data_IF_546276873805
#
_entry.id   IF_546276873805
#
_cell.length_a   1.000
_cell.length_b   1.000
_cell.length_c   1.000
_cell.angle_alpha   90.00
_cell.angle_beta   90.00
_cell.angle_gamma   90.00
#
_symmetry.space_group_name_H-M   'P 1'
#
loop_
_entity.id
_entity.type
_entity.pdbx_description
1 polymer ?
#
# COMPACT_ATOMS: atom_id res chain seq x y z
N UNK A 1 -13.60 -35.75 4.56
CA UNK A 1 -14.36 -36.11 5.91
C UNK A 1 -13.71 -35.74 7.31
N UNK A 2 -12.91 -36.46 7.07
CA UNK A 2 -11.96 -36.07 8.68
C UNK A 2 -10.87 -34.79 8.97
N UNK A 3 -10.76 -34.31 7.74
CA UNK A 3 -10.23 -32.93 8.01
C UNK A 3 -11.06 -31.77 8.82
N UNK A 4 -12.59 -31.88 7.70
CA UNK A 4 -13.48 -31.05 8.09
C UNK A 4 -13.88 -31.24 9.82
N UNK A 5 -14.09 -32.58 10.22
CA UNK A 5 -14.07 -32.54 11.72
C UNK A 5 -13.38 -31.80 12.47
N UNK A 6 -12.64 -32.01 11.87
CA UNK A 6 -10.73 -31.47 13.01
C UNK A 6 -10.77 -30.14 12.99
N UNK A 7 -11.29 -29.41 12.07
CA UNK A 7 -11.29 -27.85 11.87
C UNK A 7 -12.18 -27.26 12.67
N UNK A 8 -13.67 -28.04 12.40
CA UNK A 8 -14.11 -27.48 13.10
C UNK A 8 -14.57 -27.69 14.66
N UNK A 9 -13.70 -29.17 15.18
CA UNK A 9 -13.08 -28.91 16.50
C UNK A 9 -12.67 -27.94 17.05
N UNK A 10 -11.23 -27.12 16.43
CA UNK A 10 -10.06 -26.46 16.24
C UNK A 10 -11.02 -24.95 16.52
N UNK A 11 -12.07 -24.89 15.70
CA UNK A 11 -12.81 -23.61 16.31
C UNK A 11 -13.47 -23.91 17.51
N UNK A 12 -14.24 -25.06 18.00
CA UNK A 12 -14.69 -24.66 19.25
C UNK A 12 -13.86 -24.94 19.88
N UNK A 13 -12.83 -25.39 19.94
CA UNK A 13 -11.98 -25.89 21.39
C UNK A 13 -10.88 -24.58 21.84
N UNK A 14 -10.14 -24.09 20.54
CA UNK A 14 -9.64 -22.92 20.35
C UNK A 14 -9.38 -21.59 20.58
N UNK A 15 -10.40 -21.31 19.60
CA UNK A 15 -10.69 -19.80 18.66
C UNK A 15 -11.49 -19.27 19.85
N UNK A 16 -11.94 -17.80 20.18
CA UNK A 16 -12.58 -17.04 20.62
C UNK A 16 -13.85 -16.91 20.73
N UNK A 17 -15.05 -16.69 21.85
CA UNK A 17 -15.87 -17.01 22.04
C UNK A 17 -17.16 -16.05 21.08
N UNK A 18 -16.43 -15.25 20.76
CA UNK A 18 -17.37 -14.45 20.15
C UNK A 18 -17.58 -15.11 18.61
N UNK A 19 -16.31 -15.95 17.74
CA UNK A 19 -16.31 -16.70 16.89
C UNK A 19 -17.42 -17.95 17.03
N UNK A 20 -17.81 -18.32 18.09
CA UNK A 20 -18.87 -19.72 18.05
C UNK A 20 -20.66 -19.53 17.91
N UNK A 21 -20.51 -19.43 16.69
CA UNK A 21 -22.39 -19.61 16.64
C UNK A 21 -22.32 -20.50 15.24
N UNK A 22 -23.09 -21.06 15.07
CA UNK A 22 -23.67 -21.83 14.26
C UNK A 22 -23.16 -21.70 12.43
N UNK A 23 -23.36 -20.28 12.21
CA UNK A 23 -23.34 -19.82 11.16
C UNK A 23 -21.67 -20.21 10.95
N UNK A 24 -20.66 -19.54 11.99
CA UNK A 24 -19.44 -19.49 11.57
C UNK A 24 -19.05 -21.29 11.53
N UNK A 25 -19.46 -22.12 12.04
CA UNK A 25 -19.37 -23.91 11.90
C UNK A 25 -19.92 -24.10 10.71
N UNK A 26 -21.17 -23.74 9.93
CA UNK A 26 -21.50 -23.97 8.85
C UNK A 26 -20.54 -23.56 7.66
N UNK A 27 -20.31 -22.35 7.78
CA UNK A 27 -18.80 -21.84 7.04
C UNK A 27 -17.73 -22.65 6.85
N UNK A 28 -17.50 -23.11 8.06
CA UNK A 28 -15.99 -23.74 7.35
C UNK A 28 -16.39 -25.21 7.08
N UNK A 29 -18.16 -25.45 6.87
CA UNK A 29 -17.93 -27.12 5.77
C UNK A 29 -18.01 -26.63 4.30
N UNK A 30 -17.93 -25.53 3.99
CA UNK A 30 -17.69 -25.20 2.32
C UNK A 30 -16.29 -25.43 2.26
N UNK A 31 -16.25 -26.39 0.85
CA UNK A 31 -15.11 -26.55 0.34
C UNK A 31 -15.33 -26.16 -1.22
N UNK A 32 -14.31 -25.44 -1.34
CA UNK A 32 -14.50 -25.50 -3.09
C UNK A 32 -15.44 -24.38 -3.43
N UNK A 33 -15.88 -23.46 -2.69
CA UNK A 33 -17.45 -22.76 -3.14
C UNK A 33 -18.22 -23.45 -3.21
N UNK A 34 -18.48 -24.86 -2.47
CA UNK A 34 -19.41 -25.84 -2.46
C UNK A 34 -20.24 -25.84 -1.05
N UNK A 35 -21.07 -25.35 -0.87
CA UNK A 35 -21.81 -25.77 0.50
C UNK A 35 -22.64 -27.04 0.27
N UNK A 36 -22.23 -28.27 1.23
CA UNK A 36 -23.05 -29.24 1.19
C UNK A 36 -24.03 -29.58 1.98
N UNK A 37 -25.16 -30.47 1.33
CA UNK A 37 -26.31 -31.11 2.09
C UNK A 37 -26.49 -30.44 3.47
N UNK A 38 -27.60 -29.65 4.51
CA UNK A 38 -27.75 -29.93 5.30
C UNK A 38 -27.79 -30.68 6.28
N UNK A 39 -28.53 -31.94 5.94
CA UNK A 39 -27.92 -33.20 6.64
C UNK A 39 -26.39 -33.63 7.00
N UNK A 40 -26.02 -33.13 5.88
CA UNK A 40 -24.82 -33.89 5.79
C UNK A 40 -23.70 -32.75 6.55
N UNK A 41 -23.94 -31.45 6.66
CA UNK A 41 -23.23 -30.48 7.53
C UNK A 41 -23.92 -30.72 8.61
N UNK A 42 -24.89 -31.31 9.47
CA UNK A 42 -25.92 -31.30 10.73
C UNK A 42 -24.57 -32.50 10.84
N UNK A 43 -24.65 -33.47 10.32
CA UNK A 43 -24.15 -34.93 10.91
C UNK A 43 -22.41 -34.78 10.95
N UNK A 44 -21.57 -33.66 10.55
CA UNK A 44 -20.04 -33.23 10.83
C UNK A 44 -20.35 -32.88 12.02
N UNK A 45 -21.53 -31.54 12.01
CA UNK A 45 -21.06 -30.47 13.64
C UNK A 45 -21.87 -31.34 14.88
N UNK A 46 -22.60 -32.29 14.75
CA UNK A 46 -23.13 -32.99 15.69
C UNK A 46 -21.70 -34.01 16.32
N UNK A 47 -21.23 -34.50 15.06
CA UNK A 47 -19.58 -35.41 15.89
C UNK A 47 -18.33 -34.55 16.11
N UNK A 48 -18.39 -32.89 15.92
CA UNK A 48 -17.51 -32.42 16.25
C UNK A 48 -18.09 -31.64 17.05
N UNK A 49 -18.96 -31.33 17.63
CA UNK A 49 -19.45 -30.73 18.90
C UNK A 49 -19.19 -31.96 20.19
N UNK A 50 -19.99 -32.93 19.98
CA UNK A 50 -19.75 -34.18 20.86
C UNK A 50 -18.18 -34.36 21.31
N UNK A 51 -17.77 -34.68 20.54
CA UNK A 51 -16.24 -34.58 20.46
C UNK A 51 -15.42 -33.41 21.07
N UNK A 52 -15.71 -32.21 20.81
CA UNK A 52 -15.10 -31.11 21.47
C UNK A 52 -15.86 -30.84 22.80
N UNK A 53 -16.81 -31.41 23.12
CA UNK A 53 -17.46 -31.27 24.52
C UNK A 53 -16.60 -32.04 25.89
N UNK A 54 -15.87 -33.24 25.42
CA UNK A 54 -14.64 -33.78 25.93
C UNK A 54 -13.46 -32.94 26.22
N UNK A 55 -13.39 -32.39 25.66
CA UNK A 55 -11.73 -31.89 25.71
C UNK A 55 -12.13 -29.78 26.41
N UNK A 56 -13.27 -29.69 26.67
CA UNK A 56 -13.61 -28.57 27.56
C UNK A 56 -13.53 -28.64 28.60
N UNK A 57 -12.61 -27.56 29.27
CA UNK A 57 -12.91 -27.62 30.72
C UNK A 57 -13.58 -26.64 31.44
N UNK A 58 -13.76 -25.24 30.22
CA UNK A 58 -14.13 -23.95 30.82
C UNK A 58 -15.22 -24.02 30.51
N UNK A 59 -16.40 -23.69 31.43
CA UNK A 59 -17.79 -23.63 31.52
C UNK A 59 -18.42 -23.05 30.83
N UNK A 60 -17.58 -21.72 30.32
CA UNK A 60 -18.37 -20.60 29.35
C UNK A 60 -18.40 -20.99 28.00
N UNK A 61 -17.34 -21.78 27.82
CA UNK A 61 -16.90 -22.14 26.24
C UNK A 61 -17.84 -23.74 26.27
N UNK A 62 -17.75 -24.31 27.22
CA UNK A 62 -18.54 -25.52 27.10
C UNK A 62 -20.38 -24.90 26.90
N UNK A 63 -20.86 -24.04 27.67
CA UNK A 63 -22.07 -23.69 27.27
C UNK A 63 -22.67 -23.41 25.39
N UNK A 64 -21.53 -21.82 25.56
CA UNK A 64 -21.59 -21.71 24.30
C UNK A 64 -21.21 -22.76 22.93
N UNK A 65 -20.35 -23.56 23.03
CA UNK A 65 -20.58 -24.67 22.09
C UNK A 65 -21.79 -25.79 22.29
N UNK A 66 -22.60 -25.85 23.89
CA UNK A 66 -23.79 -26.33 23.45
C UNK A 66 -24.57 -25.71 22.68
N UNK A 67 -24.82 -24.33 22.70
CA UNK A 67 -25.71 -23.46 21.90
C UNK A 67 -25.35 -23.66 19.61
N UNK A 68 -24.75 -24.30 19.53
CA UNK A 68 -24.63 -24.44 18.56
C UNK A 68 -25.57 -25.26 17.59
N UNK A 69 -26.14 -26.55 18.48
CA UNK A 69 -26.73 -27.10 17.41
C UNK A 69 -28.08 -26.90 17.36
N UNK A 70 -28.36 -26.20 18.52
CA UNK A 70 -30.03 -25.05 18.56
C UNK A 70 -29.54 -24.36 17.55
N UNK A 71 -28.64 -23.90 16.59
CA UNK A 71 -28.45 -22.57 15.89
C UNK A 71 -28.10 -23.08 14.75
N UNK A 72 -28.19 -24.49 14.37
CA UNK A 72 -27.80 -24.92 13.12
C UNK A 72 -28.37 -24.38 11.91
N UNK A 73 -29.74 -24.26 12.19
CA UNK A 73 -30.82 -24.21 10.72
C UNK A 73 -30.55 -22.53 10.42
N UNK A 74 -30.79 -21.74 11.89
CA UNK A 74 -30.45 -20.44 10.91
C UNK A 74 -29.00 -20.07 10.73
N UNK A 75 -27.83 -21.15 11.07
CA UNK A 75 -26.67 -20.76 10.79
C UNK A 75 -26.45 -21.19 9.14
N UNK A 76 -27.12 -22.02 8.78
CA UNK A 76 -27.14 -22.88 7.74
C UNK A 76 -28.12 -21.56 6.77
N UNK A 77 -29.04 -21.54 6.65
CA UNK A 77 -29.90 -20.25 6.58
C UNK A 77 -28.96 -19.06 5.58
N UNK A 78 -28.19 -18.67 6.52
CA UNK A 78 -27.27 -17.17 6.68
C UNK A 78 -26.40 -17.60 5.86
N UNK A 79 -25.55 -18.44 5.87
CA UNK A 79 -24.49 -19.17 4.79
C UNK A 79 -25.43 -19.21 3.52
N UNK A 80 -26.12 -19.73 3.23
CA UNK A 80 -27.15 -19.65 1.68
C UNK A 80 -27.61 -18.17 1.39
N UNK A 81 -27.82 -17.27 2.23
CA UNK A 81 -28.37 -16.13 1.62
C UNK A 81 -27.41 -15.06 1.53
N UNK A 82 -26.24 -15.24 2.63
CA UNK A 82 -24.87 -14.85 2.49
C UNK A 82 -24.04 -15.09 0.63
N UNK A 83 -24.38 -16.19 0.62
CA UNK A 83 -23.80 -16.95 -0.90
C UNK A 83 -24.33 -16.37 -2.28
N UNK A 84 -25.64 -16.24 -2.09
CA UNK A 84 -26.41 -15.57 -2.96
C UNK A 84 -26.42 -13.74 -3.13
N UNK A 85 -26.30 -13.45 -2.08
CA UNK A 85 -25.93 -11.95 -2.11
C UNK A 85 -23.98 -12.15 -2.49
N UNK A 86 -23.25 -12.87 -3.14
CA UNK A 86 -22.05 -13.14 -3.34
C UNK A 86 -21.02 -12.60 -2.13
N UNK A 87 -21.69 -12.31 -0.98
CA UNK A 87 -20.70 -11.76 0.37
C UNK A 87 -19.72 -12.99 0.94
N UNK A 88 -20.03 -13.94 0.50
CA UNK A 88 -18.96 -15.03 0.56
C UNK A 88 -17.90 -15.61 -0.34
N UNK A 89 -18.09 -14.82 -1.81
CA UNK A 89 -16.79 -15.15 -2.58
C UNK A 89 -15.64 -14.43 -2.11
N UNK A 90 -14.88 -15.05 -1.79
CA UNK A 90 -13.63 -14.29 -1.95
C UNK A 90 -13.03 -14.00 -3.21
N UNK A 91 -12.75 -13.08 -3.63
CA UNK A 91 -11.67 -13.10 -5.06
C UNK A 91 -11.10 -13.85 -4.51
N UNK A 92 -10.84 -15.24 -4.98
CA UNK A 92 -9.93 -15.98 -5.07
C UNK A 92 -10.23 -15.75 -6.54
N UNK A 93 -8.53 -14.99 -7.00
CA UNK A 93 -8.29 -14.77 -8.42
C UNK A 93 -8.55 -15.95 -8.97
N UNK A 94 -8.75 -15.86 -9.40
CA UNK A 94 -9.30 -17.45 -10.73
C UNK A 94 -7.82 -17.95 -11.27
N UNK A 95 -7.26 -18.92 -10.83
CA UNK A 95 -5.77 -19.58 -11.05
C UNK A 95 -5.37 -18.70 -11.88
N UNK A 96 -4.87 -18.15 -12.47
CA UNK A 96 -3.54 -17.54 -13.07
C UNK A 96 -3.55 -18.57 -14.64
N UNK A 97 -3.59 -19.51 -14.57
CA UNK A 97 -2.97 -20.90 -14.66
C UNK A 97 -4.13 -21.39 -16.30
N UNK A 98 -3.82 -21.09 -17.38
CA UNK A 98 -4.14 -21.46 -18.76
C UNK A 98 -4.37 -23.16 -18.26
N UNK A 99 -5.73 -24.08 -19.34
CA UNK A 99 -5.77 -25.21 -18.59
C UNK A 99 -4.95 -25.63 -20.07
N UNK A 100 -4.81 -27.21 -20.21
CA UNK A 100 -3.68 -27.54 -21.15
C UNK A 100 -4.50 -27.39 -22.53
N UNK A 101 -5.64 -27.35 -22.41
CA UNK A 101 -6.54 -27.18 -23.68
C UNK A 101 -6.54 -25.78 -24.34
N UNK A 102 -6.40 -24.95 -23.63
CA UNK A 102 -6.58 -23.14 -23.57
C UNK A 102 -4.59 -23.01 -24.62
N UNK A 103 -4.06 -23.88 -24.20
CA UNK A 103 -2.50 -23.46 -24.35
C UNK A 103 -2.51 -24.20 -25.65
N UNK A 104 -3.03 -25.38 -25.44
CA UNK A 104 -2.84 -26.18 -26.93
C UNK A 104 -3.81 -25.71 -28.05
N UNK A 105 -4.47 -24.51 -27.86
CA UNK A 105 -5.61 -23.49 -28.75
C UNK A 105 -4.69 -22.70 -29.14
N UNK A 106 -4.25 -21.63 -28.09
CA UNK A 106 -3.19 -20.75 -28.40
C UNK A 106 -2.19 -21.03 -28.84
N UNK A 107 -1.19 -22.33 -28.86
CA UNK A 107 -0.47 -22.57 -29.88
C UNK A 107 -0.66 -23.01 -31.44
N UNK A 108 -2.17 -23.45 -31.70
CA UNK A 108 -3.01 -23.76 -32.61
C UNK A 108 -2.97 -22.05 -33.45
N UNK A 109 -3.01 -20.90 -32.76
CA UNK A 109 -3.46 -20.02 -33.07
C UNK A 109 -2.09 -19.32 -33.47
N UNK A 110 -1.10 -19.24 -32.97
CA UNK A 110 -0.06 -18.80 -33.31
C UNK A 110 1.03 -19.65 -34.20
N UNK A 111 0.74 -20.69 -34.34
CA UNK A 111 1.12 -21.38 -35.71
C UNK A 111 0.32 -20.92 -37.03
N UNK A 112 -0.81 -20.92 -36.73
CA UNK A 112 -1.73 -20.40 -38.02
C UNK A 112 -0.72 -18.93 -38.27
N UNK A 113 -1.22 -17.67 -37.42
CA UNK A 113 0.08 -16.78 -37.37
C UNK A 113 0.86 -16.92 -38.29
N UNK A 114 2.21 -17.72 -37.95
CA UNK A 114 3.07 -17.87 -38.30
C UNK A 114 2.96 -18.45 -39.73
N UNK A 115 2.11 -19.08 -40.26
CA UNK A 115 1.97 -19.47 -41.56
C UNK A 115 1.35 -18.69 -42.81
N UNK A 116 1.35 -17.38 -42.20
CA UNK A 116 0.90 -16.54 -43.15
C UNK A 116 2.03 -15.26 -43.34
N UNK A 117 3.34 -15.22 -43.40
CA UNK A 117 4.26 -14.00 -43.71
C UNK A 117 3.62 -12.61 -44.31
N UNK A 118 4.04 -11.67 -44.35
CA UNK A 118 3.81 -10.63 -45.22
C UNK A 118 5.02 -10.34 -45.75
N UNK A 119 6.34 -10.83 -46.03
CA UNK A 119 7.01 -10.36 -46.23
C UNK A 119 7.89 -11.53 -46.44
N UNK A 120 9.01 -11.26 -47.44
CA UNK A 120 10.41 -12.84 -47.91
C UNK A 120 10.96 -12.86 -46.67
N UNK A 121 11.36 -11.36 -46.09
CA UNK A 121 11.91 -11.68 -44.80
C UNK A 121 11.07 -12.27 -42.97
N UNK A 122 10.06 -12.18 -43.31
CA UNK A 122 8.78 -12.96 -42.65
C UNK A 122 8.86 -14.48 -42.44
N UNK A 123 8.85 -14.97 -43.99
CA UNK A 123 9.09 -16.15 -44.20
C UNK A 123 9.78 -16.92 -43.77
N UNK A 124 11.31 -16.78 -44.14
CA UNK A 124 12.42 -17.16 -43.45
C UNK A 124 12.60 -17.29 -41.56
N UNK A 125 12.00 -16.12 -40.93
CA UNK A 125 11.99 -15.99 -39.73
C UNK A 125 10.77 -17.14 -39.13
N UNK A 126 9.63 -17.30 -39.61
CA UNK A 126 8.27 -17.55 -39.41
C UNK A 126 8.32 -19.21 -39.65
N UNK A 127 9.41 -19.85 -40.75
CA UNK A 127 9.56 -20.78 -40.31
C UNK A 127 10.42 -21.41 -39.91
N UNK A 128 11.49 -20.59 -39.58
CA UNK A 128 12.14 -21.16 -38.31
C UNK A 128 11.85 -21.38 -36.65
N UNK A 129 11.11 -19.95 -36.44
CA UNK A 129 10.41 -20.16 -35.06
C UNK A 129 9.07 -20.92 -35.09
N UNK A 130 8.48 -21.79 -36.29
CA UNK A 130 7.32 -22.77 -36.38
C UNK A 130 7.82 -23.99 -35.85
N UNK A 131 9.44 -24.14 -36.64
CA UNK A 131 10.21 -25.71 -36.46
C UNK A 131 10.87 -25.53 -35.07
N UNK A 132 10.96 -24.37 -34.32
CA UNK A 132 11.32 -24.64 -32.77
C UNK A 132 10.38 -24.75 -32.02
N UNK A 133 9.13 -24.10 -32.17
CA UNK A 133 8.13 -24.26 -31.71
C UNK A 133 7.57 -25.81 -31.99
N UNK A 134 7.67 -26.52 -32.79
CA UNK A 134 7.22 -28.14 -32.38
C UNK A 134 8.53 -28.90 -31.35
N UNK A 135 9.61 -28.49 -31.18
CA UNK A 135 10.06 -29.22 -30.32
C UNK A 135 9.75 -28.66 -28.69
N UNK A 136 9.26 -27.42 -28.66
CA UNK A 136 8.81 -27.46 -26.91
C UNK A 136 7.36 -27.15 -26.62
N UNK A 137 6.38 -27.35 -27.49
CA UNK A 137 5.34 -27.35 -27.28
C UNK A 137 4.38 -28.41 -25.86
N UNK A 138 5.11 -29.61 -26.06
CA UNK A 138 4.66 -29.95 -25.06
C UNK A 138 5.44 -29.84 -23.77
N UNK A 139 5.46 -29.00 -23.53
CA UNK A 139 6.73 -28.78 -22.08
C UNK A 139 6.07 -27.16 -21.51
N UNK A 140 5.46 -26.38 -22.92
CA UNK A 140 4.47 -24.97 -22.56
C UNK A 140 4.06 -25.37 -20.91
N UNK A 141 3.77 -24.32 -20.38
CA UNK A 141 3.25 -24.30 -19.23
C UNK A 141 2.58 -22.89 -19.43
N UNK A 142 1.61 -21.67 -18.27
CA UNK A 142 0.94 -20.55 -18.45
C UNK A 142 2.17 -19.71 -18.34
N UNK A 143 3.15 -19.86 -17.70
CA UNK A 143 4.19 -19.48 -17.47
C UNK A 143 5.20 -18.78 -18.52
N UNK A 144 4.78 -19.27 -19.69
CA UNK A 144 5.54 -19.30 -21.08
C UNK A 144 4.85 -18.50 -22.07
N UNK A 145 5.35 -16.70 -22.48
CA UNK A 145 4.69 -16.75 -23.20
C UNK A 145 4.01 -16.97 -24.75
N UNK A 146 4.73 -18.07 -24.73
CA UNK A 146 4.18 -18.76 -26.26
C UNK A 146 2.86 -19.30 -26.26
N UNK A 147 2.66 -19.97 -24.48
CA UNK A 147 1.37 -20.15 -24.48
C UNK A 147 0.04 -19.53 -24.42
N UNK A 148 0.77 -17.79 -24.56
CA UNK A 148 -0.62 -16.78 -24.77
C UNK A 148 -0.19 -16.40 -26.18
N UNK A 149 0.08 -16.73 -27.20
CA UNK A 149 0.38 -16.69 -28.61
C UNK A 149 1.32 -15.37 -28.82
N UNK A 150 2.82 -15.02 -27.71
CA UNK A 150 3.63 -14.36 -27.55
C UNK A 150 4.92 -14.89 -28.03
N UNK A 151 5.63 -14.03 -28.56
CA UNK A 151 6.80 -14.70 -29.10
C UNK A 151 8.18 -13.18 -28.50
N UNK A 152 8.66 -14.14 -27.10
CA UNK A 152 9.71 -13.43 -26.43
C UNK A 152 11.31 -13.54 -27.34
N UNK A 153 11.77 -12.32 -26.99
CA UNK A 153 13.55 -12.49 -27.55
C UNK A 153 13.83 -13.07 -27.19
N UNK A 154 13.85 -13.09 -25.20
CA UNK A 154 14.71 -14.27 -24.64
C UNK A 154 14.07 -15.70 -24.28
N UNK A 155 12.61 -16.21 -25.17
CA UNK A 155 12.36 -17.55 -25.37
C UNK A 155 13.52 -18.26 -26.22
N UNK A 156 13.57 -19.86 -25.84
CA UNK A 156 14.37 -21.04 -26.72
C UNK A 156 14.24 -20.93 -28.34
N UNK A 157 12.98 -20.47 -29.25
CA UNK A 157 12.39 -20.06 -30.04
C UNK A 157 13.13 -19.53 -30.64
N UNK A 158 13.63 -18.18 -29.92
CA UNK A 158 13.80 -16.62 -30.88
C UNK A 158 15.82 -16.81 -30.55
N UNK A 159 16.28 -17.41 -29.63
CA UNK A 159 17.55 -17.74 -28.68
C UNK A 159 18.45 -18.85 -30.23
N UNK A 160 17.70 -19.77 -30.39
CA UNK A 160 17.40 -21.12 -31.34
C UNK A 160 17.85 -20.25 -32.86
N UNK A 161 17.29 -19.23 -32.72
CA UNK A 161 17.63 -18.63 -34.55
C UNK A 161 18.64 -18.37 -35.32
N UNK A 162 19.21 -18.39 -36.45
CA UNK A 162 20.03 -18.28 -36.77
C UNK A 162 20.24 -16.48 -37.12
N UNK A 163 21.78 -16.19 -37.14
CA UNK A 163 22.21 -14.27 -37.16
C UNK A 163 21.00 -13.45 -37.58
N UNK A 164 20.88 -13.71 -39.08
CA UNK A 164 20.16 -13.15 -39.72
C UNK A 164 18.96 -13.26 -39.16
N UNK A 165 18.15 -13.80 -38.78
CA UNK A 165 16.76 -14.25 -38.21
C UNK A 165 16.25 -13.48 -37.34
N UNK A 166 17.20 -13.49 -36.06
CA UNK A 166 17.74 -13.33 -34.82
C UNK A 166 17.78 -11.37 -35.24
N UNK A 167 18.59 -11.11 -35.91
CA UNK A 167 18.86 -9.74 -36.16
C UNK A 167 17.42 -9.28 -36.71
N UNK A 168 17.06 -9.95 -37.78
CA UNK A 168 15.45 -9.54 -38.09
C UNK A 168 14.35 -9.42 -37.10
N UNK A 169 14.14 -10.41 -36.03
CA UNK A 169 13.41 -10.65 -35.07
C UNK A 169 13.45 -9.19 -34.25
N UNK A 170 14.48 -9.27 -33.39
CA UNK A 170 15.05 -7.99 -32.88
C UNK A 170 15.25 -6.22 -33.21
N UNK A 171 14.83 -6.34 -34.91
CA UNK A 171 15.20 -5.05 -35.88
C UNK A 171 14.15 -3.86 -35.00
N UNK A 172 12.89 -4.17 -34.84
CA UNK A 172 12.15 -3.19 -34.13
C UNK A 172 12.44 -2.69 -32.74
N UNK A 173 12.78 -3.86 -31.38
CA UNK A 173 13.37 -3.23 -30.37
C UNK A 173 15.04 -2.32 -31.03
N UNK A 174 15.85 -2.58 -31.67
CA UNK A 174 16.59 -1.52 -32.01
C UNK A 174 16.06 -0.70 -32.75
N UNK A 175 15.60 -0.22 -33.19
CA UNK A 175 14.52 0.96 -33.65
C UNK A 175 14.33 1.84 -32.64
N UNK A 176 13.36 0.92 -31.39
CA UNK A 176 12.72 1.50 -30.46
C UNK A 176 14.01 2.12 -29.56
N UNK A 177 14.95 1.65 -29.45
CA UNK A 177 16.46 2.30 -28.58
C UNK A 177 16.95 3.28 -29.27
N UNK A 178 17.25 5.00 -28.57
CA UNK A 178 17.31 5.85 -28.94
C UNK A 178 19.26 5.86 -27.89
N UNK A 179 20.01 6.33 -28.83
CA UNK A 179 21.44 6.83 -28.50
C UNK A 179 21.37 7.43 -27.53
N UNK A 180 21.82 8.03 -26.42
CA UNK A 180 21.79 9.37 -25.69
C UNK A 180 22.79 10.11 -26.73
N UNK A 181 22.09 11.55 -26.21
CA UNK A 181 22.97 12.83 -26.98
C UNK A 181 24.38 12.86 -26.20
N UNK A 182 25.58 12.94 -26.14
CA UNK A 182 26.70 13.67 -25.94
C UNK A 182 26.15 14.23 -24.39
N UNK A 183 25.83 15.29 -24.89
CA UNK A 183 25.30 16.26 -23.89
C UNK A 183 24.58 16.04 -22.51
N UNK A 184 24.00 14.83 -22.83
CA UNK A 184 22.87 14.33 -22.28
C UNK A 184 23.86 13.59 -20.84
N UNK A 185 24.22 12.47 -21.51
CA UNK A 185 25.88 12.13 -20.80
C UNK A 185 26.69 12.88 -20.33
N UNK A 186 27.36 13.79 -20.25
CA UNK A 186 28.06 14.35 -20.20
C UNK A 186 27.24 15.59 -18.98
N UNK A 187 25.50 15.34 -18.76
CA UNK A 187 24.89 15.78 -17.71
C UNK A 187 24.55 14.97 -16.43
N UNK A 188 24.64 14.03 -17.14
CA UNK A 188 24.33 12.54 -15.54
C UNK A 188 25.95 12.36 -15.67
N UNK A 189 27.28 12.58 -15.68
CA UNK A 189 28.44 12.62 -15.47
C UNK A 189 28.94 13.58 -14.25
N UNK A 190 28.20 14.78 -14.78
CA UNK A 190 28.70 16.44 -13.99
C UNK A 190 27.16 15.98 -12.67
N UNK A 191 26.67 15.37 -12.79
CA UNK A 191 25.75 15.28 -11.73
C UNK A 191 26.07 14.80 -10.78
N UNK A 192 27.06 13.28 -11.10
CA UNK A 192 27.14 12.07 -10.87
C UNK A 192 28.57 12.45 -9.86
N UNK A 193 29.50 13.21 -10.57
CA UNK A 193 30.21 13.64 -9.97
C UNK A 193 30.39 14.74 -9.12
N UNK A 194 29.20 15.36 -9.29
CA UNK A 194 29.09 16.79 -8.56
C UNK A 194 28.07 16.82 -7.06
N UNK A 195 27.59 15.07 -7.12
CA UNK A 195 26.53 14.75 -5.94
C UNK A 195 27.05 14.57 -4.88
N UNK A 196 26.96 15.71 -4.08
CA UNK A 196 27.54 15.62 -2.37
C UNK A 196 25.94 15.22 -1.87
N UNK A 197 25.98 14.25 -1.08
CA UNK A 197 24.61 13.78 -0.14
C UNK A 197 24.95 15.04 1.19
N UNK A 198 23.94 16.11 1.03
CA UNK A 198 23.61 17.09 2.20
C UNK A 198 23.75 16.94 3.04
N UNK A 199 25.24 17.36 4.10
CA UNK A 199 25.14 17.02 5.33
C UNK A 199 24.17 17.73 5.85
N UNK A 200 23.62 17.16 7.18
CA UNK A 200 22.77 18.23 8.16
C UNK A 200 23.63 18.82 8.93
N UNK A 201 23.35 20.02 8.64
CA UNK A 201 23.85 20.90 9.54
C UNK A 201 23.57 20.69 10.92
N UNK A 202 24.41 20.14 11.72
CA UNK A 202 24.20 19.92 13.32
C UNK A 202 23.88 21.49 13.81
N UNK A 203 23.68 22.50 13.45
CA UNK A 203 22.92 23.61 14.07
C UNK A 203 21.42 23.73 14.27
N UNK A 204 21.34 22.69 14.66
CA UNK A 204 19.68 22.55 15.32
C UNK A 204 19.60 23.26 16.62
N UNK A 205 18.86 24.42 15.70
CA UNK A 205 18.18 25.41 16.83
C UNK A 205 16.82 25.03 17.52
N UNK A 206 17.19 24.38 18.62
CA UNK A 206 15.72 24.94 19.55
C UNK A 206 14.60 24.76 18.69
N UNK A 207 13.90 24.93 17.45
CA UNK A 207 12.89 25.26 16.95
C UNK A 207 11.42 24.64 17.80
N UNK A 208 10.65 25.59 18.37
CA UNK A 208 9.49 25.63 18.77
C UNK A 208 8.32 26.26 18.12
N UNK A 209 7.29 25.65 18.48
CA UNK A 209 5.95 26.16 17.90
C UNK A 209 5.51 27.70 18.27
N UNK A 210 6.07 29.03 17.48
CA UNK A 210 5.78 30.13 18.26
C UNK A 210 4.93 31.08 17.10
N UNK A 211 4.20 30.39 16.36
CA UNK A 211 4.00 30.99 15.09
C UNK A 211 4.64 32.15 13.81
N UNK A 212 5.69 31.42 14.16
CA UNK A 212 7.15 32.04 13.00
C UNK A 212 7.00 31.03 12.12
N UNK A 213 8.23 31.14 11.07
CA UNK A 213 8.63 31.11 9.92
C UNK A 213 9.76 30.19 10.73
N UNK A 214 9.86 29.67 10.03
CA UNK A 214 11.59 28.98 10.41
C UNK A 214 12.91 29.30 9.50
N UNK A 215 12.02 29.15 8.21
CA UNK A 215 13.36 29.30 7.10
C UNK A 215 12.73 30.81 6.54
N UNK A 216 13.79 31.52 6.03
CA UNK A 216 13.75 33.03 5.36
C UNK A 216 13.19 33.09 4.05
N UNK A 217 12.72 33.90 3.91
CA UNK A 217 11.78 34.56 2.50
C UNK A 217 12.36 33.65 1.01
N UNK A 218 13.59 33.92 1.02
CA UNK A 218 14.07 33.25 -0.39
C UNK A 218 14.09 31.57 -0.24
N UNK A 219 13.73 31.12 0.73
CA UNK A 219 13.98 29.68 1.43
C UNK A 219 12.36 28.82 0.77
N UNK A 220 11.87 29.64 1.53
CA UNK A 220 10.08 29.55 1.22
C UNK A 220 9.52 29.82 -0.10
N UNK A 221 10.53 31.16 -0.73
CA UNK A 221 9.91 31.09 -2.68
C UNK A 221 10.00 30.28 -3.45
N UNK A 222 11.76 29.86 -2.98
CA UNK A 222 11.91 28.19 -3.89
C UNK A 222 10.76 27.42 -3.49
N UNK A 223 10.71 26.72 -2.54
CA UNK A 223 9.29 26.01 -1.97
C UNK A 223 8.70 26.21 -2.47
N UNK A 224 7.77 27.26 -2.51
CA UNK A 224 6.52 27.48 -3.09
C UNK A 224 6.76 27.18 -4.44
N UNK A 225 7.58 27.57 -5.31
CA UNK A 225 7.97 27.57 -6.68
C UNK A 225 8.08 26.32 -7.31
N UNK A 226 8.68 25.22 -6.00
CA UNK A 226 8.42 23.74 -6.29
C UNK A 226 6.91 23.20 -6.65
N UNK A 227 6.52 23.54 -5.55
CA UNK A 227 4.57 23.18 -4.74
C UNK A 227 3.97 23.41 -6.06
N UNK A 228 4.12 24.38 -6.87
CA UNK A 228 3.86 25.27 -8.27
C UNK A 228 4.25 24.13 -8.85
N UNK A 229 5.00 23.68 -9.16
CA UNK A 229 5.43 22.99 -10.43
C UNK A 229 4.94 21.93 -10.76
N UNK A 230 5.01 21.42 -9.30
CA UNK A 230 3.95 19.97 -9.09
C UNK A 230 2.30 20.35 -10.08
N UNK A 231 2.15 21.83 -9.19
CA UNK A 231 0.54 21.87 -9.46
C UNK A 231 0.62 22.57 -10.95
N UNK A 232 1.48 22.50 -11.69
CA UNK A 232 1.64 22.78 -12.88
C UNK A 232 1.73 21.47 -13.65
N UNK A 233 2.47 20.18 -12.99
CA UNK A 233 2.27 19.12 -14.08
C UNK A 233 0.61 18.34 -13.97
N UNK A 234 0.21 18.65 -12.33
CA UNK A 234 -1.05 18.34 -11.99
C UNK A 234 -2.01 18.73 -13.40
N UNK A 235 -2.16 20.14 -13.51
CA UNK A 235 -3.43 20.54 -14.31
C UNK A 235 -3.45 19.96 -15.74
N UNK A 236 -1.44 19.81 -16.07
CA UNK A 236 -1.34 19.18 -17.25
C UNK A 236 -1.51 17.47 -17.57
N UNK A 237 -1.97 17.33 -16.43
CA UNK A 237 -2.42 15.91 -16.40
C UNK A 237 -3.69 15.23 -17.24
N UNK A 238 -4.05 14.73 -18.24
CA UNK A 238 -4.96 14.44 -18.74
C UNK A 238 -6.15 13.60 -18.19
N UNK A 239 -6.03 12.81 -16.44
CA UNK A 239 -6.74 12.43 -16.10
C UNK A 239 -7.13 12.86 -15.04
N UNK A 240 -6.96 14.15 -14.83
CA UNK A 240 -7.38 15.01 -13.80
C UNK A 240 -7.91 16.52 -14.50
N UNK A 241 -8.11 16.24 -15.92
CA UNK A 241 -8.61 18.05 -17.02
C UNK A 241 -10.19 17.64 -16.24
N UNK A 242 -11.02 16.91 -16.80
CA UNK A 242 -12.47 16.93 -16.30
C UNK A 242 -13.14 16.43 -15.13
N UNK A 243 -14.40 16.69 -15.02
CA UNK A 243 -15.27 16.05 -13.38
C UNK A 243 -15.46 14.26 -13.75
N UNK A 244 -15.56 14.06 -15.07
CA UNK A 244 -16.07 12.66 -15.77
C UNK A 244 -14.51 11.87 -15.33
N UNK A 245 -13.32 12.55 -16.02
CA UNK A 245 -12.00 11.46 -15.67
C UNK A 245 -11.43 11.66 -14.61
N UNK A 246 -11.89 12.76 -13.82
CA UNK A 246 -11.50 12.51 -12.20
C UNK A 246 -12.76 11.67 -11.33
N UNK A 247 -13.85 11.79 -11.96
CA UNK A 247 -14.45 10.42 -11.20
C UNK A 247 -13.79 9.16 -11.18
N UNK A 248 -13.50 8.66 -12.73
CA UNK A 248 -12.48 7.71 -12.98
C UNK A 248 -11.74 6.84 -11.82
N UNK A 249 -10.76 8.17 -11.52
CA UNK A 249 -9.52 8.32 -10.96
C UNK A 249 -9.73 7.05 -9.44
N UNK A 250 -8.79 6.25 -9.08
CA UNK A 250 -8.70 4.98 -8.26
C UNK A 250 -8.21 5.92 -7.00
N UNK A 251 -8.22 5.31 -5.52
CA UNK A 251 -7.44 6.19 -4.72
C UNK A 251 -6.08 5.74 -5.07
N UNK A 252 -5.41 4.75 -4.99
CA UNK A 252 -4.29 5.04 -5.75
C UNK A 252 -3.69 5.85 -6.33
N UNK A 253 -4.14 5.60 -7.62
CA UNK A 253 -3.76 6.74 -8.78
C UNK A 253 -3.85 8.26 -8.08
N UNK A 254 -5.03 8.47 -7.43
CA UNK A 254 -4.95 10.05 -6.62
C UNK A 254 -3.87 10.48 -5.60
N UNK A 255 -3.16 9.13 -4.75
CA UNK A 255 -2.44 9.06 -3.89
C UNK A 255 -0.75 9.33 -4.85
N UNK A 256 -0.76 8.66 -5.89
CA UNK A 256 0.52 8.26 -6.47
C UNK A 256 0.50 9.87 -7.44
N UNK A 257 -0.35 10.48 -7.90
CA UNK A 257 0.21 11.13 -9.02
C UNK A 257 -0.41 13.05 -8.49
N UNK A 258 -1.30 12.95 -7.78
CA UNK A 258 -0.93 14.27 -6.67
C UNK A 258 -0.48 14.62 -5.31
N UNK A 259 -0.71 13.66 -3.90
CA UNK A 259 -0.81 13.61 -3.02
C UNK A 259 0.65 13.42 -2.65
N UNK A 260 1.06 12.35 -3.24
CA UNK A 260 2.71 11.90 -2.60
C UNK A 260 3.62 12.74 -3.82
N UNK A 261 3.75 13.94 -4.64
CA UNK A 261 4.35 14.50 -4.97
C UNK A 261 4.15 16.25 -4.75
N UNK A 262 2.90 16.66 -4.66
CA UNK A 262 3.34 17.80 -3.12
C UNK A 262 3.71 17.69 -1.94
N UNK A 263 3.68 16.15 -1.24
CA UNK A 263 4.66 16.21 -0.03
C UNK A 263 5.65 15.90 -0.30
N UNK A 264 6.30 15.44 -1.60
CA UNK A 264 7.73 15.49 -1.91
C UNK A 264 8.20 17.42 -2.20
N UNK A 265 7.38 17.62 -3.04
CA UNK A 265 7.66 19.19 -3.39
C UNK A 265 7.86 19.78 -2.02
N UNK A 266 6.85 19.66 -1.22
CA UNK A 266 6.93 20.29 0.42
C UNK A 266 8.24 19.96 1.67
N UNK A 267 8.35 18.69 1.70
CA UNK A 267 9.68 18.26 2.09
C UNK A 267 10.54 18.29 1.90
N UNK A 268 11.10 18.33 0.48
CA UNK A 268 12.30 18.13 -0.67
C UNK A 268 13.18 19.26 0.77
N UNK A 269 13.95 18.49 0.45
CA UNK A 269 15.56 19.57 1.22
C UNK A 269 15.08 20.35 2.72
N UNK A 270 14.19 19.00 3.61
CA UNK A 270 13.66 19.60 5.04
C UNK A 270 15.01 20.16 5.58
N UNK A 271 15.51 21.18 6.71
CA UNK A 271 16.81 21.57 6.98
C UNK A 271 17.20 20.41 7.93
N UNK A 272 16.34 19.95 8.78
CA UNK A 272 16.43 19.25 9.95
C UNK A 272 16.10 17.67 10.09
N UNK A 273 16.13 17.21 8.75
CA UNK A 273 16.32 15.95 8.52
C UNK A 273 16.47 15.11 7.11
N UNK A 274 16.50 13.61 6.83
CA UNK A 274 16.34 12.67 5.91
C UNK A 274 14.97 12.29 6.02
N UNK A 275 13.77 12.97 5.82
CA UNK A 275 12.52 12.40 5.31
C UNK A 275 12.59 11.58 4.35
N UNK A 276 11.97 10.17 4.78
CA UNK A 276 11.22 8.90 3.71
C UNK A 276 9.86 9.61 3.60
N UNK A 277 9.35 9.31 2.25
CA UNK A 277 7.87 9.35 2.30
C UNK A 277 7.56 7.89 1.74
N UNK A 278 7.13 6.97 2.80
CA UNK A 278 6.87 5.61 2.05
C UNK A 278 5.50 5.70 1.90
N UNK A 279 4.94 5.26 0.57
CA UNK A 279 3.89 4.86 -0.36
C UNK A 279 3.05 3.54 -0.29
N UNK A 280 2.46 2.61 -0.50
CA UNK A 280 1.33 1.12 -0.16
C UNK A 280 2.39 0.27 0.37
N UNK A 281 1.70 -0.26 1.03
CA UNK A 281 2.48 -2.05 1.56
C UNK A 281 3.73 -1.66 2.71
N UNK A 282 4.26 -0.59 2.98
CA UNK A 282 4.83 -0.09 4.59
C UNK A 282 4.10 -0.39 5.45
N UNK A 283 4.31 -1.21 6.28
CA UNK A 283 3.46 -1.53 7.78
C UNK A 283 4.10 -0.18 8.71
N UNK A 284 2.71 0.05 9.81
CA UNK A 284 3.40 0.80 10.83
C UNK A 284 3.90 0.04 11.74
N UNK A 285 5.23 0.44 12.14
CA UNK A 285 6.19 -0.30 13.24
C UNK A 285 5.16 0.37 14.49
N UNK A 286 4.84 1.66 15.01
CA UNK A 286 4.27 1.83 16.17
C UNK A 286 2.65 1.09 16.75
N UNK A 287 2.30 1.13 15.13
CA UNK A 287 1.00 0.09 15.45
C UNK A 287 0.99 -1.55 15.78
N UNK A 288 2.39 -1.70 14.60
CA UNK A 288 2.48 -2.78 14.84
C UNK A 288 2.88 -3.37 16.60
N UNK A 289 3.16 -2.39 17.18
CA UNK A 289 3.99 -2.82 18.70
C UNK A 289 3.00 -3.01 19.37
N UNK A 290 1.93 -1.88 19.09
CA UNK A 290 0.85 -1.75 20.19
C UNK A 290 0.29 -2.75 19.97
N UNK A 291 0.01 -3.34 18.27
CA UNK A 291 -1.09 -4.67 18.36
C UNK A 291 -0.04 -6.22 19.33
N UNK A 292 0.69 -6.04 19.24
CA UNK A 292 1.98 -7.19 19.71
C UNK A 292 2.14 -7.03 20.77
N UNK A 293 1.60 -6.10 21.86
CA UNK A 293 1.98 -5.54 23.00
C UNK A 293 1.20 -6.50 23.98
N UNK A 294 2.21 -7.45 24.90
CA UNK A 294 1.29 -8.59 25.74
C UNK A 294 0.76 -9.79 25.36
N UNK A 295 1.27 -9.79 24.08
CA UNK A 295 0.45 -11.12 22.81
C UNK A 295 1.55 -11.97 22.31
N UNK A 296 1.47 -13.31 22.51
CA UNK A 296 2.81 -13.99 21.29
C UNK A 296 2.38 -14.66 20.32
N UNK A 297 1.09 -14.03 19.56
CA UNK A 297 1.05 -14.26 18.31
C UNK A 297 1.44 -12.72 17.61
N UNK A 298 2.55 -12.54 16.37
CA UNK A 298 2.89 -11.51 15.22
C UNK A 298 1.35 -11.29 14.56
N UNK A 299 1.24 -10.20 14.75
CA UNK A 299 0.40 -9.26 14.10
C UNK A 299 0.51 -8.42 13.09
N UNK A 300 0.23 -7.88 12.39
CA UNK A 300 0.97 -6.82 10.91
C UNK A 300 0.30 -5.83 11.60
N UNK A 301 0.92 -4.72 11.51
CA UNK A 301 0.81 -3.47 11.75
C UNK A 301 -0.32 -2.84 10.79
N UNK A 302 -0.83 -1.57 11.14
CA UNK A 302 -1.61 -1.12 10.05
C UNK A 302 -0.72 -0.19 9.07
N UNK A 303 -1.38 -0.86 7.68
CA UNK A 303 -1.15 0.31 6.26
C UNK A 303 -1.74 1.73 5.92
N UNK A 304 -0.90 2.56 6.57
CA UNK A 304 -1.24 4.28 5.84
C UNK A 304 -1.29 4.29 5.12
N UNK A 305 -1.53 5.08 3.84
CA UNK A 305 -1.75 5.52 2.21
C UNK A 305 -0.44 5.53 2.01
N UNK A 306 0.01 6.99 3.31
CA UNK A 306 0.98 7.39 2.56
C UNK A 306 2.00 7.51 4.28
N UNK A 307 3.24 7.53 4.53
CA UNK A 307 3.87 8.00 5.86
C UNK A 307 5.47 8.67 5.58
N UNK A 308 5.19 9.60 6.62
CA UNK A 308 6.29 10.44 6.44
C UNK A 308 7.18 9.87 7.56
N UNK A 309 8.46 9.15 7.10
CA UNK A 309 9.63 8.64 8.11
C UNK A 309 10.74 9.76 8.54
N UNK A 310 11.71 9.94 9.44
CA UNK A 310 12.67 10.54 9.84
C UNK A 310 13.48 9.47 10.12
N UNK A 311 14.50 9.05 9.54
CA UNK A 311 15.51 7.97 9.89
C UNK A 311 16.79 9.13 10.32
N UNK A 312 16.81 8.85 11.19
CA UNK A 312 18.71 8.89 12.01
C UNK A 312 19.25 7.82 13.10
N UNK A 313 20.36 8.04 11.85
CA UNK A 313 21.02 6.31 12.01
C UNK A 313 20.80 5.35 11.84
N UNK A 314 19.95 4.25 12.33
CA UNK A 314 19.42 3.47 12.72
C UNK A 314 18.35 3.19 12.84
N UNK A 315 17.24 3.92 13.32
CA UNK A 315 16.19 4.18 14.12
C UNK A 315 15.39 4.98 13.10
N UNK A 316 14.11 4.31 12.69
CA UNK A 316 13.04 4.88 11.79
C UNK A 316 11.68 5.30 12.92
N UNK A 317 11.87 6.41 12.83
CA UNK A 317 10.26 7.27 13.13
C UNK A 317 9.26 7.89 12.55
N UNK A 318 8.13 7.35 12.72
CA UNK A 318 6.93 7.61 11.84
C UNK A 318 6.21 9.11 12.75
N UNK A 319 6.68 10.24 11.57
CA UNK A 319 6.53 11.21 12.02
C UNK A 319 5.03 12.04 11.23
N UNK A 320 4.35 11.18 10.56
CA UNK A 320 3.03 11.50 9.60
C UNK A 320 2.54 10.49 9.11
N UNK A 321 0.96 10.48 9.57
CA UNK A 321 0.28 9.31 8.86
C UNK A 321 -0.64 10.14 7.74
N UNK A 322 -0.84 9.34 6.16
CA UNK A 322 -2.04 9.93 5.53
C UNK A 322 -2.68 9.32 5.25
N UNK A 323 -4.19 9.22 5.57
CA UNK A 323 -5.46 8.85 4.67
C UNK A 323 -6.00 9.34 3.59
N UNK A 324 -6.40 8.75 2.68
CA UNK A 324 -6.83 9.27 1.55
C UNK A 324 -8.01 8.78 1.04
N UNK A 325 -8.79 9.62 0.59
CA UNK A 325 -9.99 9.03 0.00
C UNK A 325 -9.73 9.25 -1.68
N UNK A 326 -10.61 8.52 -2.74
CA UNK A 326 -10.85 9.02 -3.83
C UNK A 326 -11.29 10.42 -3.94
N UNK A 327 -11.01 11.18 -5.22
CA UNK A 327 -11.55 12.87 -5.47
C UNK A 327 -13.06 12.92 -5.19
N UNK A 328 -14.32 12.17 -5.50
CA UNK A 328 -15.11 11.83 -5.03
C UNK A 328 -15.36 10.66 -3.72
N UNK A 329 -16.10 11.22 -2.67
CA UNK A 329 -15.40 10.59 -1.44
C UNK A 329 -17.03 10.61 -0.94
N UNK A 330 -17.45 9.30 -0.37
CA UNK A 330 -18.96 9.72 0.54
C UNK A 330 -18.44 10.24 1.88
N UNK A 331 -19.63 10.93 2.80
CA UNK A 331 -19.78 11.21 4.10
C UNK A 331 -18.82 10.11 4.87
N UNK A 332 -19.15 9.08 4.77
CA UNK A 332 -19.11 7.66 5.80
C UNK A 332 -17.55 7.48 5.57
N UNK A 333 -16.72 7.80 4.09
CA UNK A 333 -15.64 7.29 4.14
C UNK A 333 -14.37 8.38 4.60
N UNK A 334 -15.12 9.96 4.79
CA UNK A 334 -14.48 10.83 5.77
C UNK A 334 -14.42 10.92 6.95
N UNK A 335 -15.42 10.48 7.45
CA UNK A 335 -15.64 9.65 8.96
C UNK A 335 -14.32 9.00 9.67
N UNK A 336 -14.77 8.04 8.70
CA UNK A 336 -14.35 6.63 8.85
C UNK A 336 -12.19 6.81 9.12
N UNK A 337 -12.05 7.26 7.96
CA UNK A 337 -10.84 8.13 7.80
C UNK A 337 -10.34 8.90 9.04
N UNK A 338 -10.95 9.62 9.11
CA UNK A 338 -10.41 10.52 10.38
C UNK A 338 -10.31 9.92 11.23
N UNK A 339 -11.32 8.61 12.18
CA UNK A 339 -11.47 7.62 13.23
C UNK A 339 -10.11 6.79 12.83
N UNK A 340 -9.65 6.57 11.34
CA UNK A 340 -8.41 6.06 11.40
C UNK A 340 -7.50 6.24 11.64
N UNK A 341 -6.99 8.05 11.45
CA UNK A 341 -5.62 8.55 11.38
C UNK A 341 -5.88 8.97 12.93
N UNK A 342 -6.51 9.50 13.77
CA UNK A 342 -6.58 9.97 15.24
C UNK A 342 -5.92 8.77 16.02
N UNK A 343 -6.54 7.69 15.31
CA UNK A 343 -6.03 6.60 15.64
C UNK A 343 -4.26 5.85 15.81
N UNK A 344 -3.91 6.25 14.46
CA UNK A 344 -2.55 5.73 14.00
C UNK A 344 -1.27 7.48 14.84
N UNK A 345 -2.26 8.36 14.36
CA UNK A 345 -0.95 9.16 14.74
C UNK A 345 -0.99 9.26 16.89
N UNK A 346 -2.22 8.63 17.49
CA UNK A 346 -1.69 8.18 18.73
C UNK A 346 -0.79 6.99 18.83
N UNK A 347 -1.04 6.01 18.46
CA UNK A 347 -0.04 4.96 18.36
C UNK A 347 1.07 5.61 18.07
N UNK A 348 1.64 6.24 16.70
CA UNK A 348 2.75 6.44 16.77
C UNK A 348 3.39 7.84 17.71
N UNK A 349 2.28 8.51 18.73
CA UNK A 349 2.78 9.31 19.61
C UNK A 349 3.49 8.26 20.73
N UNK A 350 2.31 7.58 21.13
CA UNK A 350 2.69 6.66 22.63
C UNK A 350 4.24 5.53 22.28
N UNK A 351 4.62 5.41 20.78
CA UNK A 351 5.66 4.43 20.41
C UNK A 351 6.81 5.29 20.53
N UNK A 352 6.89 6.80 19.81
CA UNK A 352 7.83 7.52 20.44
C UNK A 352 8.16 8.27 21.87
N UNK A 353 7.07 8.39 22.78
CA UNK A 353 7.17 8.94 23.96
C UNK A 353 8.12 8.17 24.76
N UNK A 354 7.71 6.31 24.26
CA UNK A 354 8.33 5.18 24.84
C UNK A 354 9.69 5.62 24.99
N UNK A 355 10.37 5.99 23.63
CA UNK A 355 11.34 5.77 22.83
C UNK A 355 12.34 6.99 23.02
N UNK A 356 12.12 8.06 23.42
CA UNK A 356 12.83 9.34 23.49
C UNK A 356 11.86 10.70 24.54
N UNK A 357 10.65 9.99 25.05
CA UNK A 357 10.17 10.96 26.04
C UNK A 357 10.21 12.80 25.22
N UNK A 358 9.44 12.93 24.07
CA UNK A 358 9.62 14.49 23.77
C UNK A 358 9.13 15.52 24.26
N UNK A 359 9.67 16.71 24.56
CA UNK A 359 9.19 17.65 25.19
C UNK A 359 7.73 17.99 24.69
N UNK A 360 6.84 17.86 26.24
CA UNK A 360 5.24 18.07 25.86
C UNK A 360 4.93 19.47 25.30
N UNK A 361 3.59 19.30 24.51
CA UNK A 361 3.54 20.62 23.74
C UNK A 361 4.48 20.90 22.51
N UNK A 362 5.60 20.41 21.95
CA UNK A 362 6.25 21.01 21.13
C UNK A 362 6.71 19.69 19.89
N UNK A 363 6.49 18.47 20.53
CA UNK A 363 6.56 17.81 19.35
C UNK A 363 5.49 16.82 19.09
N UNK A 364 4.36 16.26 18.27
CA UNK A 364 3.57 16.08 17.79
C UNK A 364 3.66 15.16 16.39
N UNK A 365 2.97 14.03 16.43
CA UNK A 365 2.79 13.47 15.45
C UNK A 365 1.68 13.94 15.17
N UNK A 366 2.03 14.50 13.38
CA UNK A 366 0.89 15.13 12.21
C UNK A 366 0.37 13.83 11.63
N UNK A 367 -1.25 14.13 11.47
CA UNK A 367 -1.83 13.61 10.48
C UNK A 367 -2.72 14.25 9.41
N UNK A 368 -2.75 14.01 8.05
CA UNK A 368 -2.73 14.26 7.35
C UNK A 368 -4.19 13.64 6.87
N UNK A 369 -5.32 14.20 6.53
CA UNK A 369 -6.57 13.20 5.47
C UNK A 369 -6.60 13.70 4.32
N UNK A 370 -6.75 13.33 3.35
CA UNK A 370 -7.47 13.56 1.81
C UNK A 370 -9.03 13.51 2.07
N UNK A 371 -9.97 13.95 2.13
CA UNK A 371 -11.12 13.75 1.63
C UNK A 371 -12.09 14.64 0.44
N UNK A 372 -12.02 14.08 -0.55
CA UNK A 372 -12.58 13.96 -1.65
C UNK A 372 -10.94 15.06 -2.23
N UNK A 373 -11.40 16.43 -2.79
CA UNK A 373 -10.35 17.80 -2.67
C UNK A 373 -9.81 18.09 -1.57
N UNK A 374 -10.49 18.11 -0.28
CA UNK A 374 -9.76 18.99 0.53
C UNK A 374 -8.79 18.33 1.43
N UNK A 375 -7.95 18.57 1.54
CA UNK A 375 -6.28 18.16 2.49
C UNK A 375 -6.98 18.85 3.91
N UNK A 376 -6.99 18.04 5.00
CA UNK A 376 -6.62 18.54 6.20
C UNK A 376 -5.16 18.37 7.02
N UNK A 377 -4.74 19.31 7.64
CA UNK A 377 -3.82 18.83 8.65
C UNK A 377 -4.29 18.94 10.28
N UNK A 378 -3.68 17.62 10.43
CA UNK A 378 -3.92 17.78 12.11
C UNK A 378 -2.82 17.28 12.44
N UNK A 379 -2.75 17.41 13.91
CA UNK A 379 -1.10 17.13 14.81
C UNK A 379 -2.04 16.45 15.88
N UNK A 380 -1.34 15.20 16.62
CA UNK A 380 -1.24 14.38 18.05
C UNK A 380 -0.43 14.76 18.94
N UNK A 381 -0.99 15.76 20.10
CA UNK A 381 0.54 16.13 20.79
C UNK A 381 0.50 15.50 22.46
N UNK A 382 1.26 15.65 23.50
CA UNK A 382 1.11 15.12 24.67
C UNK A 382 1.18 16.54 25.17
N UNK A 383 -0.10 16.95 26.39
CA UNK A 383 -0.22 18.11 27.21
C UNK A 383 1.10 17.58 28.12
N UNK A 384 1.53 18.96 28.97
CA UNK A 384 2.19 19.09 30.41
C UNK A 384 1.56 17.96 31.42
N UNK A 385 0.29 17.14 31.13
CA UNK A 385 0.40 16.02 32.15
C UNK A 385 0.26 14.69 31.57
N UNK A 386 0.71 14.65 30.07
CA UNK A 386 0.79 13.62 29.38
C UNK A 386 -0.19 13.27 28.72
N UNK A 387 -1.55 14.00 28.15
CA UNK A 387 -2.57 13.63 28.33
C UNK A 387 -2.39 14.13 26.77
N UNK A 388 -2.51 13.14 25.57
CA UNK A 388 -2.90 12.79 24.10
C UNK A 388 -4.10 14.29 23.85
N UNK A 389 -3.56 15.21 23.10
CA UNK A 389 -4.57 15.91 22.89
C UNK A 389 -4.07 15.92 20.98
N UNK A 390 -5.67 15.81 20.62
CA UNK A 390 -5.60 15.53 18.79
C UNK A 390 -6.36 16.92 18.18
N UNK A 391 -5.36 18.09 17.99
CA UNK A 391 -5.66 19.50 16.75
C UNK A 391 -6.11 19.42 15.42
N UNK A 392 -7.50 19.86 15.02
CA UNK A 392 -7.59 20.32 13.27
C UNK A 392 -6.53 21.63 13.26
N UNK A 393 -5.34 21.34 12.95
CA UNK A 393 -4.59 22.95 12.81
C UNK A 393 -5.18 23.70 11.78
N UNK A 394 -5.66 23.14 10.38
CA UNK A 394 -5.84 23.90 8.85
C UNK A 394 -6.59 23.16 7.90
N UNK A 395 -7.02 23.29 7.06
CA UNK A 395 -7.27 22.90 6.04
C UNK A 395 -7.66 23.44 4.21
N UNK A 396 -7.30 22.84 3.39
CA UNK A 396 -7.25 23.48 2.30
C UNK A 396 -7.51 22.42 1.34
N UNK A 397 -8.69 23.21 -0.10
CA UNK A 397 -8.97 22.69 -1.30
C UNK A 397 -7.44 21.82 -2.15
N UNK A 398 -7.76 21.20 -2.49
CA UNK A 398 -6.42 20.89 -4.15
C UNK A 398 -7.10 21.10 -5.05
N UNK A 399 -6.21 22.87 -5.27
CA UNK A 399 -6.99 23.03 -6.52
C UNK A 399 -6.32 21.66 -7.80
N UNK A 400 -7.50 21.24 -8.32
CA UNK A 400 -7.32 20.14 -9.66
C UNK A 400 -7.29 21.08 -10.85
N UNK A 401 -7.67 22.66 -11.11
CA UNK A 401 -8.18 23.41 -12.01
C UNK A 401 -7.23 24.36 -11.56
N UNK A 402 -6.78 25.22 -13.02
CA UNK A 402 -6.55 26.89 -12.81
C UNK A 402 -7.13 27.72 -12.22
N UNK A 403 -8.71 27.73 -11.92
CA UNK A 403 -9.53 28.48 -12.38
C UNK A 403 -9.57 29.83 -11.10
N UNK A 404 -9.02 29.01 -9.83
CA UNK A 404 -8.70 29.72 -8.46
C UNK A 404 -7.79 29.80 -7.77
N UNK A 405 -6.57 31.37 -7.89
CA UNK A 405 -5.52 31.76 -7.09
C UNK A 405 -5.70 31.62 -5.52
N UNK A 406 -6.75 31.44 -5.40
CA UNK A 406 -7.06 31.43 -3.95
C UNK A 406 -7.38 30.59 -3.13
N UNK A 407 -7.69 29.39 -4.22
CA UNK A 407 -7.42 27.73 -3.84
C UNK A 407 -5.65 27.04 -3.54
N UNK A 408 -4.73 27.80 -4.64
CA UNK A 408 -3.46 27.55 -4.65
C UNK A 408 -2.84 28.39 -3.42
N UNK A 409 -3.32 29.52 -2.93
CA UNK A 409 -2.45 30.26 -2.04
C UNK A 409 -2.86 29.49 -0.63
N UNK A 410 -4.19 28.97 -0.62
CA UNK A 410 -4.50 28.32 0.65
C UNK A 410 -3.49 27.05 0.64
N UNK A 411 -3.39 26.49 -0.08
CA UNK A 411 -2.72 24.70 -0.35
C UNK A 411 -1.39 25.29 -0.28
N UNK A 412 -1.24 26.18 -0.55
CA UNK A 412 0.69 26.43 -0.39
C UNK A 412 0.81 26.82 1.27
N UNK A 413 -0.13 27.86 1.56
CA UNK A 413 -0.10 28.40 3.37
C UNK A 413 -0.44 26.61 3.42
N UNK A 414 -0.74 25.54 3.71
CA UNK A 414 -1.72 24.52 4.13
C UNK A 414 -0.10 23.58 4.24
N UNK A 415 0.96 23.38 2.84
CA UNK A 415 2.16 22.93 2.79
C UNK A 415 3.12 23.08 3.36
N UNK A 416 3.35 24.55 3.35
CA UNK A 416 4.05 24.98 4.29
C UNK A 416 4.07 25.33 5.97
N UNK A 417 2.98 24.77 6.27
CA UNK A 417 2.66 25.13 7.47
C UNK A 417 3.11 23.23 8.15
N UNK A 418 2.55 22.44 6.81
CA UNK A 418 3.23 20.65 7.67
C UNK A 418 4.47 21.14 7.25
N UNK A 419 5.41 21.70 6.19
CA UNK A 419 6.67 21.42 6.38
C UNK A 419 7.26 22.14 7.95
N UNK A 420 7.28 23.42 8.34
CA UNK A 420 7.02 24.06 9.62
C UNK A 420 7.28 23.11 11.06
N UNK A 421 5.94 22.48 10.54
CA UNK A 421 5.38 21.37 11.92
C UNK A 421 6.64 19.84 11.91
N UNK A 422 7.10 19.60 10.70
CA UNK A 422 8.06 18.57 10.71
C UNK A 422 9.24 19.28 10.80
N UNK A 423 9.59 19.97 10.49
CA UNK A 423 11.24 20.98 10.86
C UNK A 423 11.15 20.96 12.49
N UNK A 424 10.19 21.12 12.94
CA UNK A 424 10.05 21.49 14.61
C UNK A 424 10.44 20.20 15.02
N UNK A 425 9.29 18.85 14.42
CA UNK A 425 9.54 17.22 15.28
C UNK A 425 10.86 16.83 14.73
N UNK A 426 11.29 17.23 13.89
CA UNK A 426 12.70 16.63 13.54
C UNK A 426 13.93 17.24 14.20
N UNK A 427 13.71 18.45 14.56
CA UNK A 427 14.32 19.35 15.83
C UNK A 427 14.90 18.57 16.81
N UNK A 428 13.61 18.77 17.32
CA UNK A 428 13.30 18.10 18.78
C UNK A 428 13.74 16.56 18.24
N UNK A 429 13.70 15.34 17.62
CA UNK A 429 13.73 14.66 17.44
C UNK A 429 15.64 13.77 17.48
N UNK A 430 16.27 15.14 16.80
CA UNK A 430 17.77 15.25 16.80
C UNK A 430 18.44 15.57 18.19
N UNK A 431 17.74 16.77 19.09
CA UNK A 431 17.88 16.93 19.96
C UNK A 431 18.01 15.51 20.68
N UNK A 432 16.89 14.96 21.39
CA UNK A 432 16.66 14.08 21.88
C UNK A 432 17.73 13.09 21.56
N UNK A 433 18.20 12.22 21.18
CA UNK A 433 18.84 11.55 20.61
C UNK A 433 20.59 11.81 21.01
N UNK A 434 20.72 12.91 20.66
CA UNK A 434 22.03 13.83 21.16
C UNK A 434 22.61 13.64 22.47
N UNK A 435 21.14 14.10 23.69
CA UNK A 435 21.52 14.29 24.32
C UNK A 435 21.64 12.29 25.32
N UNK A 436 20.63 11.94 24.58
CA UNK A 436 20.53 10.52 24.88
C UNK A 436 21.93 9.39 25.06
N UNK A 437 22.61 10.06 24.00
CA UNK A 437 23.58 9.22 23.54
C UNK A 437 25.15 9.80 24.49
N UNK A 438 25.18 10.92 24.95
CA UNK A 438 25.89 12.06 25.75
C UNK A 438 25.92 11.14 27.30
N UNK A 439 24.75 10.49 27.67
CA UNK A 439 24.51 10.26 28.99
C UNK A 439 24.85 8.63 28.87
N UNK A 440 24.57 7.77 27.82
CA UNK A 440 25.41 6.46 27.91
C UNK A 440 26.89 6.33 27.49
N UNK A 441 27.31 7.50 27.30
CA UNK A 441 28.90 7.28 27.30
C UNK A 441 29.46 7.70 28.57
N UNK A 442 28.76 8.69 29.50
CA UNK A 442 29.42 8.98 30.57
C UNK A 442 29.11 7.90 32.23
N UNK A 443 28.52 7.06 31.34
CA UNK A 443 28.36 5.42 32.64
C UNK A 443 29.23 4.79 31.67
#
# INVERSE_FOLDING_TARGET
MANLVAKIEELLVCDTLDALCGASVVYLTIEDNVLPPYNKVRELVDRAVNSSLMKIDNLERRTKVLEILPQMENGYRSIVGLKAIKALNTLQEASLDYTREEIDQNIRVLKSKLSSPLTESDASLYDSIKKNLESIESDLTWRDPEASTVLSDESPLVQNLKTRQKRHFLKPRERMKCELPREIISKCEEFTNNFHRGQTSNNFRNAVHDKTWKETGPELEKRTEQILSILAEIWNNPAFTTSESRSKQSEGTYVTDIIVPLLRATLGDLPSGYICLSTAERQSLASKARKNAGTDKERMGKKPDVMVLDQYVDKIIELTYVECSRIVCSATKKANDEVKLWRETLDGASFINIACRPTSSQFGIVGIQVAGTTIYLNVLMNDASGIPRYFHLDHADIPLDSNSSKRVKSLVRLLLTLRVCLTISCTAHYLLFFFALVTSLVD
#
